data_IF_389526746627
#
_entry.id   IF_389526746627
#
_cell.length_a   1.000
_cell.length_b   1.000
_cell.length_c   1.000
_cell.angle_alpha   90.00
_cell.angle_beta   90.00
_cell.angle_gamma   90.00
#
_symmetry.space_group_name_H-M   'P 1'
#
loop_
_entity.id
_entity.type
_entity.pdbx_description
1 polymer ?
#
# COMPACT_ATOMS: atom_id res chain seq x y z
N UNK A 1 31.23 4.25 -102.28
CA UNK A 1 31.37 3.41 -101.09
C UNK A 1 32.02 4.44 -100.23
N UNK A 2 31.38 5.50 -98.70
CA UNK A 2 31.45 5.48 -98.06
C UNK A 2 30.52 6.72 -97.17
N UNK A 3 29.53 5.90 -96.40
CA UNK A 3 28.64 6.70 -95.34
C UNK A 3 29.47 7.38 -94.36
N UNK A 4 29.36 8.79 -94.24
CA UNK A 4 29.70 9.21 -93.12
C UNK A 4 28.58 9.35 -92.05
N UNK A 5 27.61 9.00 -90.81
CA UNK A 5 27.03 9.05 -90.57
C UNK A 5 27.53 10.56 -89.37
N UNK A 6 26.14 11.70 -89.48
CA UNK A 6 26.82 12.68 -88.36
C UNK A 6 25.82 12.23 -86.99
N UNK A 7 26.36 12.17 -85.44
CA UNK A 7 25.94 11.97 -84.72
C UNK A 7 25.80 12.81 -83.92
N UNK A 8 24.31 13.54 -83.57
CA UNK A 8 23.78 13.97 -83.66
C UNK A 8 23.61 14.04 -82.09
N UNK A 9 24.74 15.25 -80.91
CA UNK A 9 24.57 14.59 -79.38
C UNK A 9 23.31 15.66 -78.53
N UNK A 10 22.25 14.44 -78.29
CA UNK A 10 21.20 15.18 -77.15
C UNK A 10 21.88 15.39 -75.43
N UNK A 11 22.31 16.51 -75.71
CA UNK A 11 22.30 17.08 -73.61
C UNK A 11 21.32 16.74 -73.02
N UNK A 12 21.34 15.70 -72.36
CA UNK A 12 20.08 15.63 -71.34
C UNK A 12 20.01 16.05 -70.22
N UNK A 13 19.86 17.18 -69.92
CA UNK A 13 19.27 17.85 -68.34
C UNK A 13 18.78 16.94 -67.45
N UNK A 14 19.41 16.64 -66.54
CA UNK A 14 18.95 15.84 -65.83
C UNK A 14 18.68 17.13 -64.33
N UNK A 15 17.39 17.23 -63.45
CA UNK A 15 17.31 18.23 -62.97
C UNK A 15 17.83 17.52 -61.15
N UNK A 16 18.87 18.31 -60.49
CA UNK A 16 19.60 17.63 -59.51
C UNK A 16 18.85 17.99 -58.63
N UNK A 17 17.84 17.16 -58.08
CA UNK A 17 17.10 17.25 -56.53
C UNK A 17 17.94 17.68 -55.55
N UNK A 18 17.72 18.66 -54.73
CA UNK A 18 18.07 18.90 -53.19
C UNK A 18 17.68 17.81 -52.54
N UNK A 19 18.52 17.22 -51.82
CA UNK A 19 18.30 16.39 -51.04
C UNK A 19 18.29 17.24 -49.41
N UNK A 20 17.51 17.72 -49.11
CA UNK A 20 17.10 18.24 -48.14
C UNK A 20 16.32 17.78 -46.95
N UNK A 21 18.03 17.19 -46.04
CA UNK A 21 17.83 16.41 -44.69
C UNK A 21 16.70 17.16 -44.18
N UNK A 22 15.60 16.61 -43.98
CA UNK A 22 14.39 16.86 -43.16
C UNK A 22 15.36 16.55 -41.60
N UNK A 23 15.55 17.51 -40.97
CA UNK A 23 16.14 17.49 -39.54
C UNK A 23 14.97 17.75 -38.53
N UNK A 24 14.25 16.23 -38.08
CA UNK A 24 13.28 16.15 -37.28
C UNK A 24 14.03 16.85 -35.73
N UNK A 25 13.50 17.60 -35.33
CA UNK A 25 13.85 18.58 -34.23
C UNK A 25 13.04 17.70 -33.36
N UNK A 26 13.40 16.36 -32.63
CA UNK A 26 12.96 15.78 -31.20
C UNK A 26 12.78 16.77 -30.25
N UNK A 27 11.58 17.16 -29.89
CA UNK A 27 12.17 17.84 -28.83
C UNK A 27 12.13 16.72 -27.56
N UNK A 28 13.10 16.90 -26.90
CA UNK A 28 13.71 16.06 -26.08
C UNK A 28 12.57 16.50 -24.72
N UNK A 29 11.49 15.70 -24.84
CA UNK A 29 10.27 16.05 -23.73
C UNK A 29 11.39 15.42 -22.07
N UNK A 30 11.64 16.34 -21.26
CA UNK A 30 11.97 15.86 -20.18
C UNK A 30 11.21 14.97 -19.32
N UNK A 31 11.45 13.58 -19.53
CA UNK A 31 10.80 12.61 -18.45
C UNK A 31 10.32 13.68 -17.35
N UNK A 32 8.99 13.76 -17.16
CA UNK A 32 8.31 13.90 -15.45
C UNK A 32 9.15 12.92 -14.47
N UNK A 33 10.10 13.29 -13.74
CA UNK A 33 9.97 12.97 -12.45
C UNK A 33 9.29 12.00 -11.55
N UNK A 34 9.97 10.51 -12.13
CA UNK A 34 8.55 9.32 -11.41
C UNK A 34 8.72 9.92 -10.06
N UNK A 35 7.67 10.62 -9.76
CA UNK A 35 7.34 10.55 -8.09
C UNK A 35 7.73 9.14 -7.57
N UNK A 36 8.12 9.15 -6.44
CA UNK A 36 8.43 7.55 -5.68
C UNK A 36 7.65 7.99 -5.05
N UNK A 37 6.39 7.07 -4.73
CA UNK A 37 4.91 7.24 -3.83
C UNK A 37 5.60 6.38 -2.54
N UNK A 38 5.96 6.56 -1.66
CA UNK A 38 6.19 6.55 -0.22
C UNK A 38 4.49 5.72 0.20
N UNK A 39 4.78 4.56 0.45
CA UNK A 39 3.66 3.77 1.05
C UNK A 39 3.41 3.84 2.51
N UNK A 40 2.21 4.18 2.83
CA UNK A 40 1.57 4.04 4.06
C UNK A 40 1.20 2.62 4.61
N UNK A 41 2.12 2.00 5.37
CA UNK A 41 1.75 1.00 5.91
C UNK A 41 1.00 0.79 7.54
N UNK A 42 0.33 0.35 7.89
CA UNK A 42 0.29 -0.21 9.33
C UNK A 42 -0.22 -1.99 9.01
N UNK A 43 0.97 -2.06 10.24
CA UNK A 43 1.20 -3.39 10.78
C UNK A 43 0.68 -4.09 12.03
N UNK A 44 0.09 -5.19 12.65
CA UNK A 44 -0.01 -5.82 13.73
C UNK A 44 -0.21 -6.99 13.88
N UNK A 45 -0.47 -7.55 15.15
CA UNK A 45 -0.75 -9.03 15.13
C UNK A 45 -2.49 -8.97 15.86
N UNK A 46 -3.18 -10.29 15.59
CA UNK A 46 -4.21 -10.32 16.25
C UNK A 46 -4.17 -12.16 16.51
N UNK A 47 -4.89 -12.02 18.00
CA UNK A 47 -4.88 -12.99 18.90
C UNK A 47 -5.61 -13.76 19.42
N UNK A 48 -5.54 -14.87 19.65
CA UNK A 48 -6.84 -15.31 20.71
C UNK A 48 -6.06 -15.22 21.83
N UNK A 49 -7.21 -14.45 23.02
CA UNK A 49 -6.29 -14.70 24.49
C UNK A 49 -6.77 -16.52 25.04
N UNK A 50 -5.96 -16.46 25.88
CA UNK A 50 -5.69 -17.60 26.76
C UNK A 50 -6.94 -17.67 27.95
N UNK A 51 -7.54 -18.61 28.36
CA UNK A 51 -8.39 -18.54 29.41
C UNK A 51 -7.56 -18.03 30.73
N UNK A 52 -6.67 -18.84 30.59
CA UNK A 52 -5.75 -18.05 32.31
C UNK A 52 -6.05 -16.34 32.10
N UNK A 53 -5.93 -15.73 31.48
CA UNK A 53 -6.19 -14.43 31.18
C UNK A 53 -7.03 -13.61 30.84
N UNK A 54 -8.29 -14.50 30.72
CA UNK A 54 -9.55 -14.17 30.44
C UNK A 54 -10.40 -13.15 31.58
N UNK A 55 -10.91 -12.19 30.20
CA UNK A 55 -11.58 -10.56 31.19
C UNK A 55 -9.99 -9.58 31.25
N UNK A 56 -9.18 -9.90 31.35
CA UNK A 56 -7.84 -9.34 31.96
C UNK A 56 -7.51 -8.42 30.26
N UNK A 57 -6.79 -7.58 30.73
CA UNK A 57 -5.52 -6.90 29.36
C UNK A 57 -4.37 -7.93 28.86
N UNK A 58 -4.20 -8.58 29.54
CA UNK A 58 -3.00 -9.49 29.19
C UNK A 58 -3.21 -10.40 27.79
N UNK A 59 -2.18 -10.75 27.32
CA UNK A 59 -1.46 -11.74 26.17
C UNK A 59 -0.46 -12.53 26.42
N UNK A 60 -0.51 -13.06 27.72
CA UNK A 60 0.69 -13.83 28.21
C UNK A 60 -0.75 -15.31 27.96
N UNK A 61 0.62 -16.19 26.96
CA UNK A 61 -0.05 -17.40 26.71
C UNK A 61 -1.06 -17.46 25.32
N UNK A 62 -1.50 -16.59 24.95
CA UNK A 62 -2.32 -15.66 23.73
C UNK A 62 -1.72 -17.01 22.45
N UNK A 63 -2.56 -17.12 21.39
CA UNK A 63 -2.01 -17.96 20.47
C UNK A 63 -2.33 -16.78 19.15
N UNK A 64 -1.23 -16.77 17.70
CA UNK A 64 -1.63 -16.15 17.01
C UNK A 64 -3.19 -16.52 16.24
N UNK A 65 -4.16 -15.80 15.80
CA UNK A 65 -5.09 -16.16 15.01
C UNK A 65 -4.96 -16.17 13.83
N UNK A 66 -4.49 -16.98 12.48
CA UNK A 66 -4.40 -16.78 11.06
C UNK A 66 -5.81 -16.52 10.47
N UNK A 67 -5.84 -15.70 9.17
CA UNK A 67 -7.29 -15.50 8.48
C UNK A 67 -7.81 -14.34 9.36
N UNK A 68 -7.74 -13.86 10.46
CA UNK A 68 -8.73 -12.41 11.47
C UNK A 68 -8.91 -11.89 10.76
N UNK A 69 -10.16 -10.85 10.00
CA UNK A 69 -10.04 -9.63 9.76
C UNK A 69 -9.83 -8.64 10.79
N UNK A 70 -9.26 -7.58 10.32
CA UNK A 70 -9.50 -6.10 11.01
C UNK A 70 -9.52 -4.96 10.12
N UNK A 71 -9.94 -3.98 9.85
CA UNK A 71 -10.45 -3.10 9.49
C UNK A 71 -9.55 -1.72 10.07
N UNK A 72 -8.88 -0.83 8.89
CA UNK A 72 -8.28 -0.05 9.42
C UNK A 72 -9.29 1.29 8.75
N UNK A 73 -9.67 2.28 9.31
CA UNK A 73 -10.41 3.08 9.27
C UNK A 73 -9.72 4.61 9.75
N UNK A 74 -9.63 4.98 8.81
CA UNK A 74 -8.75 6.97 8.52
C UNK A 74 -10.30 8.00 8.83
N UNK A 75 -10.06 9.12 9.89
CA UNK A 75 -10.51 10.02 9.59
C UNK A 75 -9.72 11.43 9.47
N UNK A 76 -10.62 12.26 8.75
CA UNK A 76 -9.89 13.14 8.40
C UNK A 76 -10.10 14.26 9.72
N UNK A 77 -9.05 15.37 10.15
CA UNK A 77 -9.60 16.16 11.11
C UNK A 77 -10.94 16.99 11.69
N UNK A 78 -11.75 17.03 9.84
CA UNK A 78 -12.87 17.14 10.08
C UNK A 78 -14.16 16.08 10.78
N UNK A 79 -13.34 14.66 10.99
CA UNK A 79 -14.43 13.39 11.36
C UNK A 79 -14.73 12.61 10.50
N UNK A 80 -14.54 12.80 8.94
CA UNK A 80 -14.95 12.16 8.21
C UNK A 80 -14.16 11.37 7.40
N UNK A 81 -14.67 10.05 7.51
CA UNK A 81 -13.80 8.92 7.08
C UNK A 81 -13.80 9.07 5.81
N UNK A 82 -11.92 9.12 5.11
CA UNK A 82 -10.99 9.26 3.81
C UNK A 82 -10.76 7.70 3.67
N UNK A 83 -10.62 7.13 4.49
CA UNK A 83 -10.15 5.65 4.50
C UNK A 83 -10.75 4.89 4.95
N UNK A 84 -11.39 3.63 4.48
CA UNK A 84 -11.85 2.03 5.30
C UNK A 84 -11.74 1.22 4.26
N UNK A 85 -10.76 0.00 4.92
CA UNK A 85 -10.28 -1.25 4.04
C UNK A 85 -10.10 -2.35 5.06
N UNK A 86 -10.83 -3.50 5.00
CA UNK A 86 -10.55 -4.72 5.98
C UNK A 86 -9.54 -5.11 5.53
N UNK A 87 -8.27 -5.56 6.06
CA UNK A 87 -7.20 -6.51 5.97
C UNK A 87 -7.57 -7.70 7.32
N UNK A 88 -6.90 -8.99 6.19
CA UNK A 88 -7.11 -10.76 6.95
C UNK A 88 -5.07 -10.91 7.19
N UNK A 89 -5.11 -11.30 8.35
CA UNK A 89 -4.06 -12.25 9.05
C UNK A 89 -3.08 -13.30 8.00
N UNK A 90 -2.28 -13.16 8.02
CA UNK A 90 -1.33 -14.43 8.16
C UNK A 90 -1.17 -15.49 8.10
N UNK A 91 -1.03 -16.43 8.15
CA UNK A 91 -0.94 -17.73 8.92
C UNK A 91 -0.51 -17.73 10.33
N UNK A 92 0.17 -16.85 10.60
CA UNK A 92 1.16 -16.00 11.81
C UNK A 92 0.40 -15.33 12.78
N UNK A 93 -0.70 -15.15 12.11
CA UNK A 93 -2.14 -13.78 12.85
C UNK A 93 -0.75 -12.49 12.57
N UNK A 94 -0.65 -12.12 11.82
CA UNK A 94 0.27 -11.04 11.40
C UNK A 94 -0.29 -10.51 10.09
N UNK A 95 -0.62 -8.85 10.10
CA UNK A 95 -1.48 -8.10 8.53
C UNK A 95 -0.30 -7.16 8.72
N UNK A 96 -0.21 -6.99 7.14
CA UNK A 96 0.55 -5.98 6.87
C UNK A 96 -0.41 -5.05 5.83
N UNK A 97 -0.99 -4.03 6.63
CA UNK A 97 -2.26 -3.13 5.47
C UNK A 97 -1.54 -2.19 4.71
N UNK A 98 -0.87 -2.05 3.76
CA UNK A 98 -0.92 -0.81 2.34
C UNK A 98 -2.18 0.30 1.99
N UNK A 99 -1.83 1.10 2.57
CA UNK A 99 -3.42 1.92 2.75
C UNK A 99 -3.36 2.46 0.98
N UNK A 100 -3.31 1.76 0.14
CA UNK A 100 -3.67 2.43 -1.25
C UNK A 100 -4.75 3.04 -1.64
N UNK A 101 -4.25 4.25 -1.58
CA UNK A 101 -5.75 5.50 -1.96
C UNK A 101 -5.65 6.39 -0.75
N UNK A 102 -4.61 6.01 0.34
CA UNK A 102 -5.33 7.22 1.79
C UNK A 102 -4.67 8.10 1.09
N UNK A 103 -5.24 9.41 1.05
CA UNK A 103 -4.66 10.64 0.55
C UNK A 103 -4.80 11.67 2.43
N UNK A 104 -3.75 12.44 2.40
CA UNK A 104 -4.34 13.49 3.99
C UNK A 104 -4.31 14.81 2.99
N UNK A 105 -5.14 15.53 3.23
CA UNK A 105 -5.81 16.64 3.32
C UNK A 105 -4.63 17.59 3.63
N UNK A 106 -4.49 17.31 5.05
CA UNK A 106 -3.31 17.96 5.93
C UNK A 106 -2.81 17.60 6.41
N UNK A 107 -1.52 17.65 5.93
CA UNK A 107 -0.11 16.60 6.41
C UNK A 107 -0.20 16.59 8.08
N UNK A 108 -0.41 17.47 9.15
CA UNK A 108 -0.21 17.51 10.22
C UNK A 108 -1.44 16.37 10.96
N UNK A 109 -2.51 17.11 11.13
CA UNK A 109 -3.54 16.73 11.36
C UNK A 109 -4.86 15.64 10.52
N UNK A 110 -4.38 15.37 9.73
CA UNK A 110 -4.66 13.88 8.65
C UNK A 110 -3.70 12.60 9.00
N UNK A 111 -2.68 13.51 9.90
CA UNK A 111 -0.84 11.63 9.96
C UNK A 111 -1.97 10.54 10.19
N UNK A 112 -1.45 9.52 10.01
CA UNK A 112 -1.56 8.36 10.03
C UNK A 112 -2.31 8.20 11.84
N UNK A 113 -0.45 8.89 12.35
CA UNK A 113 -0.80 8.64 13.44
C UNK A 113 -2.02 9.19 14.57
N UNK A 114 -2.82 10.05 13.55
CA UNK A 114 -3.75 11.18 13.99
C UNK A 114 -4.93 10.11 13.74
N UNK A 115 -5.10 10.15 12.63
CA UNK A 115 -6.72 10.06 11.31
C UNK A 115 -6.50 8.57 11.49
N UNK A 116 -6.21 7.62 11.69
CA UNK A 116 -5.85 6.04 11.32
C UNK A 116 -5.83 5.28 12.83
N UNK A 117 -7.09 4.55 12.80
CA UNK A 117 -7.27 3.28 13.79
C UNK A 117 -7.43 1.97 13.51
N UNK A 118 -6.87 1.10 13.98
CA UNK A 118 -7.21 -0.73 13.93
C UNK A 118 -8.55 -1.31 14.83
N UNK A 119 -9.33 -2.09 13.89
CA UNK A 119 -10.53 -2.85 14.58
C UNK A 119 -10.85 -3.68 14.52
N UNK A 120 -10.68 -4.73 15.04
CA UNK A 120 -11.30 -6.02 15.20
C UNK A 120 -12.58 -6.23 13.82
N UNK A 121 -12.69 -7.36 13.61
CA UNK A 121 -13.95 -7.10 12.39
C UNK A 121 -14.27 -8.35 12.40
N UNK A 122 -13.39 -9.52 12.02
CA UNK A 122 -13.69 -11.01 12.57
C UNK A 122 -12.72 -11.79 13.17
N UNK A 123 -12.85 -13.16 13.25
CA UNK A 123 -12.20 -14.33 13.40
C UNK A 123 -12.49 -15.14 13.02
N UNK A 124 -11.86 -15.95 12.19
CA UNK A 124 -12.34 -17.63 11.77
C UNK A 124 -12.41 -18.66 12.72
N UNK A 125 -12.20 -18.76 13.47
CA UNK A 125 -11.85 -19.27 14.76
C UNK A 125 -12.99 -19.27 15.30
N UNK A 126 -14.23 -20.36 15.68
CA UNK A 126 -15.61 -20.58 15.90
C UNK A 126 -14.93 -20.33 18.12
N UNK A 127 -14.19 -21.10 18.54
CA UNK A 127 -14.09 -21.64 19.39
C UNK A 127 -13.43 -19.94 20.07
N UNK A 128 -12.72 -19.32 19.35
CA UNK A 128 -12.03 -17.87 19.21
C UNK A 128 -12.70 -16.38 18.69
N UNK A 129 -13.82 -16.11 18.77
CA UNK A 129 -14.05 -14.83 18.07
C UNK A 129 -14.98 -14.02 18.74
N UNK A 130 -14.96 -14.00 20.43
CA UNK A 130 -15.44 -13.07 21.40
C UNK A 130 -14.71 -12.16 21.27
N UNK A 131 -15.09 -10.71 20.88
CA UNK A 131 -14.52 -9.42 20.85
C UNK A 131 -14.38 -9.26 22.05
N UNK A 132 -13.07 -8.71 22.23
CA UNK A 132 -12.57 -7.77 23.69
C UNK A 132 -11.59 -6.30 23.07
N UNK A 133 -11.51 -5.73 23.94
CA UNK A 133 -11.11 -4.32 23.85
C UNK A 133 -9.59 -4.26 23.96
N UNK A 134 -8.99 -5.35 24.16
CA UNK A 134 -7.20 -5.48 24.85
C UNK A 134 -6.64 -4.40 22.91
N UNK A 135 -5.94 -3.47 24.10
CA UNK A 135 -5.45 -2.56 23.16
C UNK A 135 -6.03 -1.67 22.04
N UNK A 136 -7.35 -1.60 22.82
CA UNK A 136 -8.78 -0.62 22.08
C UNK A 136 -8.98 -1.63 20.88
N UNK A 137 -8.97 -2.86 20.62
CA UNK A 137 -9.30 -3.34 19.27
C UNK A 137 -10.70 -3.53 19.04
N UNK A 138 -11.80 -3.34 20.15
CA UNK A 138 -13.07 -2.75 19.81
C UNK A 138 -13.25 -1.55 19.34
N UNK A 139 -12.74 -0.43 19.99
CA UNK A 139 -12.63 1.15 20.05
C UNK A 139 -12.26 1.70 18.92
N UNK A 140 -10.75 1.35 18.64
CA UNK A 140 -9.58 1.75 17.54
C UNK A 140 -8.98 2.18 18.42
N UNK A 141 -7.41 0.56 17.85
CA UNK A 141 -6.60 0.71 18.34
C UNK A 141 -5.55 1.93 17.92
N UNK A 142 -4.85 2.88 18.30
CA UNK A 142 -3.86 3.89 18.40
C UNK A 142 -2.92 3.27 17.47
N UNK A 143 -2.37 3.75 16.47
CA UNK A 143 -0.83 3.78 15.93
C UNK A 143 0.20 4.22 16.36
N UNK A 144 1.08 3.63 16.54
CA UNK A 144 2.50 4.31 16.96
C UNK A 144 3.85 4.48 15.69
N UNK A 145 4.90 5.06 15.81
CA UNK A 145 5.68 4.75 14.73
C UNK A 145 6.83 4.67 15.76
N UNK A 146 7.54 3.23 14.90
CA UNK A 146 8.74 2.53 15.82
C UNK A 146 9.50 2.85 15.00
N UNK A 147 10.03 3.52 14.14
CA UNK A 147 11.08 4.07 13.28
C UNK A 147 11.22 2.99 12.07
N UNK A 148 10.27 2.32 11.40
CA UNK A 148 10.28 1.00 10.82
C UNK A 148 10.02 1.92 9.26
N UNK A 149 10.89 1.95 8.19
CA UNK A 149 10.82 1.91 7.10
C UNK A 149 11.11 0.93 5.99
N UNK A 150 10.66 0.87 5.00
CA UNK A 150 11.28 0.02 4.02
C UNK A 150 11.68 1.11 2.81
N UNK A 151 13.39 1.20 2.73
CA UNK A 151 14.00 1.66 1.53
C UNK A 151 14.54 1.24 0.12
N UNK A 152 13.76 0.18 -0.88
CA UNK A 152 14.25 -0.28 -1.66
C UNK A 152 13.81 0.34 -3.73
N UNK A 153 14.74 0.02 -4.28
CA UNK A 153 14.63 0.36 -5.35
C UNK A 153 13.06 0.72 -5.95
N UNK A 154 12.43 -0.76 -5.48
CA UNK A 154 10.88 -0.86 -6.51
C UNK A 154 10.28 -0.36 -5.38
N UNK A 155 10.26 -0.21 -4.24
CA UNK A 155 9.71 -0.43 -2.86
C UNK A 155 9.59 0.42 -1.86
N UNK A 156 9.32 1.84 -1.53
CA UNK A 156 9.04 2.66 -0.58
C UNK A 156 8.30 2.54 0.68
N UNK A 157 8.11 1.97 1.94
CA UNK A 157 6.86 2.42 2.92
C UNK A 157 7.53 3.24 4.38
N UNK A 158 6.88 3.72 4.63
CA UNK A 158 6.74 4.11 6.01
C UNK A 158 5.68 3.37 6.86
N UNK A 159 6.00 2.46 8.28
CA UNK A 159 5.51 1.36 8.79
C UNK A 159 4.76 2.19 10.53
N UNK A 160 3.27 2.34 10.26
CA UNK A 160 2.84 2.36 11.94
C UNK A 160 2.41 0.93 12.25
N UNK A 161 2.84 0.78 13.67
CA UNK A 161 2.16 -0.69 13.93
C UNK A 161 1.10 0.07 15.39
N UNK A 162 -0.01 -0.66 14.94
CA UNK A 162 -0.95 -1.02 16.04
C UNK A 162 -0.63 -2.37 16.63
N UNK A 163 -1.20 -1.74 18.37
CA UNK A 163 -0.87 -2.74 19.40
C UNK A 163 -1.66 -3.76 18.90
N UNK A 164 -0.93 -4.98 19.69
CA UNK A 164 -1.82 -5.98 19.25
C UNK A 164 -3.06 -6.63 19.52
N UNK A 165 -4.29 -6.53 18.45
CA UNK A 165 -5.37 -6.97 18.86
C UNK A 165 -5.60 -8.19 19.53
N UNK A 166 -6.88 -8.89 20.10
CA UNK A 166 -7.03 -10.13 20.40
C UNK A 166 -8.85 -10.15 20.03
N UNK A 167 -9.14 -11.34 20.10
CA UNK A 167 -10.35 -11.94 20.41
C UNK A 167 -10.26 -13.09 21.98
N UNK A 168 -11.15 -13.50 22.21
CA UNK A 168 -11.34 -13.85 23.57
C UNK A 168 -12.16 -15.42 23.16
N UNK A 169 -11.95 -16.62 23.72
CA UNK A 169 -12.58 -17.75 23.51
C UNK A 169 -13.93 -17.77 23.93
N UNK A 170 -14.45 -18.02 23.47
CA UNK A 170 -16.30 -18.20 23.62
C UNK A 170 -16.32 -18.94 24.92
N UNK A 171 -15.86 -20.02 25.13
CA UNK A 171 -16.25 -21.05 26.65
C UNK A 171 -14.78 -21.07 27.28
N UNK A 172 -14.19 -20.34 28.41
CA UNK A 172 -13.37 -21.26 29.20
C UNK A 172 -13.68 -22.15 30.59
N UNK A 173 -12.67 -23.18 30.57
CA UNK A 173 -13.27 -24.56 31.54
C UNK A 173 -13.38 -23.42 32.78
N UNK A 174 -13.90 -23.93 34.56
CA UNK A 174 -13.59 -23.30 35.56
C UNK A 174 -12.27 -24.01 35.82
N UNK A 175 -11.59 -23.51 36.64
CA UNK A 175 -10.24 -24.04 37.16
C UNK A 175 -10.28 -24.76 38.51
#
# INVERSE_FOLDING_TARGET
MENKIQVILIVSSLPLALFFPVTFAYAHVPAKPMETTVNVVIEGMVYCQSCDNYGSWSLSGAKPIPKAKVSVICKTYKKRVNFYKPFETNEYGYFYAELQGFEMGHSYLDHPLHSCRVKLVSSPLETCNVFSNINNGLNGAKLRFEDKTIDRSDYKAVIYTAGPLAFRPTYCPPK
#
